data_IF_195029514514
#
_entry.id   IF_195029514514
#
_cell.length_a   1.000
_cell.length_b   1.000
_cell.length_c   1.000
_cell.angle_alpha   90.00
_cell.angle_beta   90.00
_cell.angle_gamma   90.00
#
_symmetry.space_group_name_H-M   'P 1'
#
loop_
_entity.id
_entity.type
_entity.pdbx_description
1 polymer ?
#
# COMPACT_ATOMS: atom_id res chain seq x y z
N UNK A 1 14.76 -0.63 2.14
CA UNK A 1 13.16 -1.17 1.46
C UNK A 1 12.40 -2.26 2.81
N UNK A 2 11.50 -1.75 3.05
CA UNK A 2 11.14 -2.88 4.20
C UNK A 2 10.15 -3.33 3.58
N UNK A 3 9.78 -4.66 4.45
CA UNK A 3 8.93 -5.72 3.44
C UNK A 3 7.28 -5.51 3.65
N UNK A 4 7.00 -4.35 4.50
CA UNK A 4 5.97 -4.37 4.85
C UNK A 4 5.45 -3.41 3.72
N UNK A 5 5.75 -2.72 2.96
CA UNK A 5 5.90 -1.81 1.93
C UNK A 5 5.39 -2.61 0.59
N UNK A 6 6.35 -3.51 0.60
CA UNK A 6 6.20 -4.71 -0.48
C UNK A 6 4.51 -5.56 -0.39
N UNK A 7 4.25 -5.71 0.64
CA UNK A 7 3.10 -6.64 0.94
C UNK A 7 2.24 -5.47 0.56
N UNK A 8 2.02 -4.30 1.22
CA UNK A 8 0.96 -3.20 0.73
C UNK A 8 0.81 -2.77 -0.61
N UNK A 9 2.08 -2.72 -1.18
CA UNK A 9 2.04 -2.82 -2.77
C UNK A 9 1.18 -3.81 -3.55
N UNK A 10 1.71 -5.44 -3.23
CA UNK A 10 1.39 -6.71 -3.59
C UNK A 10 -0.24 -6.60 -3.26
N UNK A 11 -0.30 -6.21 -2.17
CA UNK A 11 -2.10 -6.31 -1.46
C UNK A 11 -3.11 -5.25 -2.43
N UNK A 12 -2.42 -4.10 -2.62
CA UNK A 12 -3.17 -2.94 -3.93
C UNK A 12 -3.14 -3.57 -5.08
N UNK A 13 -2.19 -3.97 -5.93
CA UNK A 13 -2.15 -4.67 -7.24
C UNK A 13 -2.92 -5.75 -7.34
N UNK A 14 -3.30 -6.86 -6.46
CA UNK A 14 -4.17 -7.73 -6.34
C UNK A 14 -5.67 -7.36 -6.15
N UNK A 15 -5.91 -6.71 -5.31
CA UNK A 15 -7.14 -5.59 -4.77
C UNK A 15 -7.50 -5.10 -5.86
N UNK A 16 -6.68 -4.50 -6.99
CA UNK A 16 -6.96 -3.47 -7.90
C UNK A 16 -7.98 -2.02 -7.44
N UNK A 17 -7.67 -1.91 -5.83
CA UNK A 17 -8.49 -0.82 -5.23
C UNK A 17 -8.16 -0.42 -3.89
N UNK A 18 -7.52 1.04 -3.85
CA UNK A 18 -6.44 1.70 -2.47
C UNK A 18 -7.83 1.13 -1.14
N UNK A 19 -9.56 0.99 -1.11
CA UNK A 19 -10.19 0.70 -0.66
C UNK A 19 -10.26 -0.33 0.21
N UNK A 20 -10.38 -1.27 -0.97
CA UNK A 20 -10.70 -3.25 -0.34
C UNK A 20 -9.20 -3.46 0.05
N UNK A 21 -7.88 -3.06 -0.52
CA UNK A 21 -6.43 -3.14 0.00
C UNK A 21 -6.61 -3.00 1.57
N UNK A 22 -6.64 -1.45 1.76
CA UNK A 22 -6.93 -0.76 3.33
C UNK A 22 -7.55 -1.80 4.30
N UNK A 23 -8.81 -2.42 3.82
CA UNK A 23 -9.69 -3.17 4.37
C UNK A 23 -9.09 -4.47 4.90
N UNK A 24 -8.46 -5.26 4.16
CA UNK A 24 -8.15 -6.44 3.52
C UNK A 24 -6.63 -6.29 4.56
N UNK A 25 -6.19 -5.16 4.86
CA UNK A 25 -4.76 -4.76 5.62
C UNK A 25 -4.98 -4.54 6.90
N UNK A 26 -6.34 -4.29 7.33
CA UNK A 26 -6.87 -3.72 8.40
C UNK A 26 -6.16 -2.18 9.03
N UNK A 27 -5.83 -1.61 8.05
CA UNK A 27 -5.40 0.52 8.33
C UNK A 27 -6.57 1.06 7.57
N UNK A 28 -6.04 2.30 7.94
CA UNK A 28 -7.23 3.14 7.01
C UNK A 28 -6.47 3.17 5.75
N UNK A 29 -7.18 3.61 4.61
CA UNK A 29 -7.27 3.98 3.34
C UNK A 29 -6.27 5.19 3.36
N UNK A 30 -6.17 6.48 4.11
CA UNK A 30 -5.35 7.60 3.62
C UNK A 30 -4.10 7.02 4.55
N UNK A 31 -3.27 6.45 5.24
CA UNK A 31 -2.53 5.44 5.77
C UNK A 31 -1.65 4.33 4.40
N UNK A 32 -2.49 3.65 3.79
CA UNK A 32 -1.38 3.26 2.83
C UNK A 32 -1.67 3.94 1.51
N UNK A 33 -2.78 4.69 1.08
CA UNK A 33 -2.00 5.75 0.04
C UNK A 33 -0.88 6.67 0.05
N UNK A 34 -0.90 6.90 1.75
CA UNK A 34 0.65 7.99 1.94
C UNK A 34 2.14 7.08 1.86
N UNK A 35 1.62 5.73 2.95
CA UNK A 35 2.61 4.66 1.83
C UNK A 35 3.41 4.20 1.32
N UNK A 36 1.90 4.29 0.19
CA UNK A 36 2.73 4.02 -1.40
C UNK A 36 3.09 5.09 -2.12
N UNK A 37 2.60 6.29 -2.24
CA UNK A 37 3.39 7.45 -2.44
C UNK A 37 5.07 7.66 -1.91
N UNK A 38 5.16 7.55 -0.54
CA UNK A 38 6.62 7.53 0.11
C UNK A 38 7.33 6.68 -0.28
N UNK A 39 6.90 5.21 -0.97
CA UNK A 39 7.68 3.58 -1.59
C UNK A 39 7.66 3.87 -2.64
N UNK A 40 6.78 4.90 -3.57
CA UNK A 40 7.09 5.24 -5.11
C UNK A 40 8.04 6.20 -5.28
N UNK A 41 8.05 7.06 -4.11
CA UNK A 41 8.93 7.96 -3.95
C UNK A 41 10.72 7.92 -3.98
N UNK A 42 10.66 7.09 -3.01
CA UNK A 42 12.12 6.12 -3.04
C UNK A 42 12.55 5.07 -3.74
N UNK A 43 11.83 4.80 -5.05
CA UNK A 43 12.19 3.61 -6.16
C UNK A 43 12.29 4.71 -7.15
N UNK A 44 12.10 5.89 -7.38
CA UNK A 44 12.33 7.01 -8.35
C UNK A 44 11.47 7.71 -9.28
#
# INVERSE_FOLDING_TARGET
MELRLLRYFLTVAKEQSFTKAAEQLHITQPTLSRQMASFEENLG
#
